data_IF_648004262210
#
_entry.id   IF_648004262210
#
_cell.length_a   1.000
_cell.length_b   1.000
_cell.length_c   1.000
_cell.angle_alpha   90.00
_cell.angle_beta   90.00
_cell.angle_gamma   90.00
#
_symmetry.space_group_name_H-M   'P 1'
#
loop_
_entity.id
_entity.type
_entity.pdbx_description
1 polymer ?
#
# COMPACT_ATOMS: atom_id res chain seq x y z
N UNK A 1 32.96 -28.43 -49.47
CA UNK A 1 32.94 -28.47 -50.63
C UNK A 1 32.11 -30.11 -50.46
N UNK A 2 31.55 -30.52 -51.41
CA UNK A 2 30.72 -31.90 -52.01
C UNK A 2 29.40 -32.03 -51.63
N UNK A 3 28.53 -31.44 -52.37
CA UNK A 3 26.92 -31.56 -52.52
C UNK A 3 26.88 -33.36 -52.88
N UNK A 4 25.28 -33.51 -52.61
CA UNK A 4 24.23 -34.36 -53.64
C UNK A 4 23.32 -35.17 -52.85
N UNK A 5 22.38 -34.78 -52.60
CA UNK A 5 20.77 -35.11 -53.56
C UNK A 5 20.58 -36.97 -53.54
N UNK A 6 19.43 -37.05 -53.28
CA UNK A 6 18.38 -36.91 -53.54
C UNK A 6 17.37 -37.84 -53.42
N UNK A 7 15.35 -37.28 -53.17
CA UNK A 7 14.25 -37.94 -53.48
C UNK A 7 13.67 -38.92 -53.38
N UNK A 8 12.88 -38.84 -52.78
CA UNK A 8 11.43 -39.64 -53.43
C UNK A 8 11.25 -40.54 -53.31
N UNK A 9 10.04 -41.63 -52.67
CA UNK A 9 9.19 -42.26 -53.45
C UNK A 9 8.10 -42.90 -52.51
N UNK A 10 6.73 -42.34 -52.37
CA UNK A 10 5.49 -43.03 -51.28
C UNK A 10 4.99 -44.25 -51.88
N UNK A 11 4.71 -45.26 -51.64
CA UNK A 11 3.93 -46.34 -52.23
C UNK A 11 2.93 -47.00 -51.03
N UNK A 12 1.58 -46.87 -50.97
CA UNK A 12 0.52 -47.04 -50.37
C UNK A 12 -0.23 -48.86 -50.61
N UNK A 13 -0.27 -48.97 -49.76
CA UNK A 13 -1.46 -50.81 -49.88
C UNK A 13 -1.81 -50.88 -48.13
N UNK A 14 -2.86 -50.14 -47.60
CA UNK A 14 -4.04 -50.75 -47.56
C UNK A 14 -4.63 -52.09 -47.39
N UNK A 15 -5.60 -52.30 -46.06
CA UNK A 15 -6.31 -53.00 -45.32
C UNK A 15 -5.90 -53.75 -44.62
N UNK A 16 -6.74 -54.17 -43.26
CA UNK A 16 -8.00 -54.75 -43.18
C UNK A 16 -8.37 -54.50 -41.97
N UNK A 17 -9.66 -53.66 -41.49
CA UNK A 17 -10.92 -53.82 -40.54
C UNK A 17 -11.02 -54.11 -39.29
N UNK A 18 -12.00 -53.76 -38.92
CA UNK A 18 -12.13 -52.87 -37.51
C UNK A 18 -12.68 -53.43 -36.23
N UNK A 19 -11.87 -52.76 -34.94
CA UNK A 19 -12.67 -53.14 -33.89
C UNK A 19 -13.08 -51.31 -32.71
N UNK A 20 -14.66 -51.91 -33.13
CA UNK A 20 -15.41 -51.35 -32.17
C UNK A 20 -15.03 -50.09 -31.16
N UNK A 21 -15.38 -49.16 -31.21
CA UNK A 21 -16.38 -48.79 -30.14
C UNK A 21 -17.20 -47.26 -30.30
N UNK A 22 -18.36 -47.63 -30.29
CA UNK A 22 -19.56 -46.48 -29.65
C UNK A 22 -18.85 -45.64 -28.97
N UNK A 23 -18.84 -44.20 -29.69
CA UNK A 23 -19.62 -43.10 -28.22
C UNK A 23 -19.79 -42.13 -29.06
N UNK A 24 -20.93 -42.05 -28.81
CA UNK A 24 -22.04 -41.02 -28.97
C UNK A 24 -22.02 -39.49 -28.31
N UNK A 25 -21.21 -38.81 -28.78
CA UNK A 25 -20.85 -37.18 -28.66
C UNK A 25 -22.44 -36.96 -28.35
N UNK A 26 -23.30 -37.09 -27.13
CA UNK A 26 -24.34 -36.42 -26.71
C UNK A 26 -23.43 -35.32 -25.92
N UNK A 27 -23.90 -33.95 -26.85
CA UNK A 27 -23.66 -31.99 -26.14
C UNK A 27 -24.30 -32.58 -25.08
N UNK A 28 -23.54 -32.67 -23.50
CA UNK A 28 -23.80 -32.51 -22.11
C UNK A 28 -23.94 -30.86 -22.07
N UNK A 29 -24.89 -30.36 -22.01
CA UNK A 29 -25.08 -28.64 -21.55
C UNK A 29 -23.99 -28.91 -19.89
N UNK A 30 -22.86 -28.08 -20.24
CA UNK A 30 -21.40 -27.87 -18.96
C UNK A 30 -23.09 -27.13 -17.88
N UNK A 31 -23.10 -27.57 -17.00
CA UNK A 31 -23.75 -27.34 -15.95
C UNK A 31 -22.88 -26.61 -14.82
N UNK A 32 -23.14 -25.38 -15.30
CA UNK A 32 -22.78 -24.20 -14.23
C UNK A 32 -22.65 -24.50 -12.61
N UNK A 33 -22.24 -24.93 -11.65
CA UNK A 33 -22.06 -25.00 -10.39
C UNK A 33 -22.53 -23.45 -9.89
N UNK A 34 -23.67 -22.88 -10.07
CA UNK A 34 -24.23 -22.09 -8.78
C UNK A 34 -24.14 -22.45 -7.56
N UNK A 35 -23.13 -22.18 -6.71
CA UNK A 35 -23.35 -22.30 -5.24
C UNK A 35 -23.91 -21.33 -4.80
N UNK A 36 -25.08 -21.99 -4.10
CA UNK A 36 -26.41 -21.53 -3.01
C UNK A 36 -25.54 -20.54 -2.23
N UNK A 37 -25.67 -19.16 -2.21
CA UNK A 37 -25.36 -18.12 -0.99
C UNK A 37 -25.71 -18.53 -0.02
N UNK A 38 -24.84 -19.22 1.12
CA UNK A 38 -24.85 -19.36 2.56
C UNK A 38 -25.01 -18.21 3.14
N UNK A 39 -26.72 -17.53 3.05
CA UNK A 39 -26.74 -16.62 4.65
C UNK A 39 -26.59 -17.60 5.55
N UNK A 40 -25.14 -16.72 6.35
CA UNK A 40 -24.84 -17.08 7.35
C UNK A 40 -25.90 -16.50 8.35
N UNK A 41 -26.44 -16.79 9.30
CA UNK A 41 -26.98 -15.15 10.17
C UNK A 41 -26.37 -14.48 10.99
N UNK A 42 -27.00 -13.52 10.28
CA UNK A 42 -26.34 -12.04 11.08
C UNK A 42 -26.84 -12.04 12.69
N UNK A 43 -25.70 -12.64 13.17
CA UNK A 43 -25.71 -12.05 14.84
C UNK A 43 -25.71 -10.73 14.61
N UNK A 44 -27.22 -10.32 15.57
CA UNK A 44 -27.29 -9.05 16.09
C UNK A 44 -27.52 -8.93 16.72
N UNK A 45 -25.80 -8.01 17.10
CA UNK A 45 -25.27 -7.16 18.33
C UNK A 45 -26.16 -6.40 18.27
N UNK A 46 -26.69 -5.78 19.65
CA UNK A 46 -26.87 -4.61 19.98
C UNK A 46 -26.32 -4.02 19.22
N UNK A 47 -26.51 -2.57 18.69
CA UNK A 47 -26.31 -1.44 17.94
C UNK A 47 -26.30 -0.77 19.67
N UNK A 48 -24.78 -0.42 20.04
CA UNK A 48 -24.81 0.69 21.15
C UNK A 48 -25.06 1.82 19.93
N UNK A 49 -25.51 2.20 19.46
CA UNK A 49 -25.73 3.76 19.04
C UNK A 49 -24.30 4.62 19.61
N UNK A 50 -23.01 4.10 19.73
CA UNK A 50 -22.14 5.11 19.62
C UNK A 50 -22.19 6.13 18.85
N UNK A 51 -22.33 7.36 18.87
CA UNK A 51 -22.13 8.37 17.47
C UNK A 51 -20.69 8.05 17.55
N UNK A 52 -20.52 7.86 15.81
CA UNK A 52 -18.86 7.44 15.45
C UNK A 52 -18.32 9.33 15.37
N UNK A 53 -17.45 9.44 16.13
CA UNK A 53 -17.29 10.96 16.25
C UNK A 53 -16.74 11.72 14.96
N UNK A 54 -16.79 12.61 14.67
CA UNK A 54 -16.08 13.11 13.57
C UNK A 54 -14.55 13.18 13.61
N UNK A 55 -13.82 13.33 12.16
CA UNK A 55 -12.68 13.93 12.69
C UNK A 55 -12.25 14.76 13.70
N UNK A 56 -13.18 16.01 13.23
CA UNK A 56 -12.99 17.68 13.90
C UNK A 56 -13.02 17.17 15.61
N UNK A 57 -14.05 15.93 15.94
CA UNK A 57 -14.52 16.02 17.26
C UNK A 57 -13.20 14.86 17.94
N UNK A 58 -12.90 14.37 17.40
CA UNK A 58 -11.54 13.45 17.90
C UNK A 58 -10.50 14.11 17.64
N UNK A 59 -10.06 14.90 16.78
CA UNK A 59 -8.56 16.37 16.85
C UNK A 59 -8.45 16.85 18.16
N UNK A 60 -9.80 17.19 18.13
CA UNK A 60 -10.19 18.69 19.25
C UNK A 60 -9.81 18.03 20.38
N UNK A 61 -9.65 16.42 20.80
CA UNK A 61 -9.35 15.89 22.02
C UNK A 61 -8.11 15.44 22.11
N UNK A 62 -7.10 15.52 21.07
CA UNK A 62 -5.70 15.64 21.02
C UNK A 62 -5.24 17.49 21.36
N UNK A 63 -4.17 16.84 22.44
CA UNK A 63 -3.86 18.42 23.02
C UNK A 63 -2.37 18.72 22.49
N UNK A 64 -1.60 17.66 22.06
CA UNK A 64 -0.25 17.72 21.45
C UNK A 64 0.07 16.42 20.76
N UNK A 65 1.36 16.87 19.89
CA UNK A 65 1.60 15.42 18.78
C UNK A 65 1.53 14.54 19.47
N UNK A 66 1.89 14.11 20.60
CA UNK A 66 2.04 12.62 21.46
C UNK A 66 1.02 12.12 20.92
N UNK A 67 -0.21 12.41 21.37
CA UNK A 67 -1.38 12.11 21.07
C UNK A 67 -1.83 11.50 19.50
N UNK A 68 -0.98 12.23 19.05
CA UNK A 68 -1.31 11.33 17.05
C UNK A 68 -0.35 10.45 16.99
N UNK A 69 0.97 10.74 18.18
CA UNK A 69 1.79 9.43 17.86
C UNK A 69 1.40 8.14 18.84
N UNK A 70 0.72 8.38 19.72
CA UNK A 70 0.16 7.15 20.36
C UNK A 70 -0.69 6.51 19.62
N UNK A 71 -1.94 7.41 18.83
CA UNK A 71 -3.02 6.50 17.46
C UNK A 71 -2.22 6.12 16.91
N UNK A 72 -1.21 6.32 16.01
CA UNK A 72 -0.82 6.19 14.93
C UNK A 72 -0.46 4.72 15.44
N UNK A 73 0.35 4.52 16.60
CA UNK A 73 1.67 2.90 17.03
C UNK A 73 0.46 2.25 17.20
N UNK A 74 -0.87 2.62 17.59
CA UNK A 74 -1.95 1.99 18.25
C UNK A 74 -2.62 1.25 17.40
N UNK A 75 -3.24 2.65 16.30
CA UNK A 75 -4.56 1.93 15.36
C UNK A 75 -3.73 1.83 14.08
N UNK A 76 -3.09 3.00 13.53
CA UNK A 76 -2.63 2.77 11.80
C UNK A 76 -2.00 1.47 11.68
N UNK A 77 -2.28 1.02 10.62
CA UNK A 77 -1.98 -0.06 9.91
C UNK A 77 -1.13 -0.02 8.64
N UNK A 78 -0.44 -0.59 7.96
CA UNK A 78 0.09 -0.67 6.57
C UNK A 78 -0.88 -1.31 5.77
N UNK A 79 -1.41 -0.82 4.90
CA UNK A 79 -2.96 -1.49 3.36
C UNK A 79 -2.05 -1.88 2.45
N UNK A 80 -1.33 -2.97 3.02
CA UNK A 80 -0.78 -3.90 1.69
C UNK A 80 -0.96 -4.11 0.63
N UNK A 81 -2.56 -4.09 0.20
CA UNK A 81 -3.80 -4.43 -1.05
C UNK A 81 -3.49 -2.93 -1.30
N UNK A 82 -3.19 -1.68 -0.69
CA UNK A 82 -3.52 -0.24 -1.63
C UNK A 82 -1.94 -0.06 -2.04
N UNK A 83 -0.98 -0.81 -1.09
CA UNK A 83 0.19 -0.74 -2.06
C UNK A 83 0.57 -1.12 -3.11
N UNK A 84 0.25 -2.33 -3.34
CA UNK A 84 0.14 -3.01 -4.28
C UNK A 84 -0.28 -2.69 -5.73
N UNK A 85 -1.41 -1.77 -5.28
CA UNK A 85 -2.01 -0.68 -6.41
C UNK A 85 -0.93 -0.31 -7.10
N UNK A 86 0.33 0.49 -6.30
CA UNK A 86 0.87 1.35 -7.00
C UNK A 86 1.64 0.79 -7.80
N UNK A 87 1.70 0.05 -8.94
CA UNK A 87 2.44 -0.09 -9.85
C UNK A 87 2.97 1.08 -10.89
N UNK A 88 3.76 2.16 -10.48
CA UNK A 88 4.40 3.35 -10.99
C UNK A 88 3.74 4.50 -10.91
N UNK A 89 2.50 4.37 -10.33
CA UNK A 89 1.98 5.80 -10.07
C UNK A 89 1.06 5.71 -8.60
N UNK A 90 1.32 6.91 -7.81
CA UNK A 90 1.10 7.23 -6.89
C UNK A 90 -0.35 7.75 -6.58
N UNK A 91 -1.21 6.83 -5.88
CA UNK A 91 -3.00 6.80 -5.61
C UNK A 91 -2.77 8.52 -5.19
N UNK A 92 -4.25 8.63 -5.34
CA UNK A 92 -4.25 10.63 -4.76
C UNK A 92 -4.95 9.51 -3.02
N UNK A 93 -4.26 10.29 -2.10
CA UNK A 93 -4.02 9.99 -0.75
C UNK A 93 -5.51 10.22 -0.49
N UNK A 94 -6.05 9.27 0.44
CA UNK A 94 -6.73 9.16 1.77
C UNK A 94 -7.31 10.42 2.19
N UNK A 95 -8.33 10.89 2.41
CA UNK A 95 -8.60 11.93 2.98
C UNK A 95 -8.22 11.65 4.26
N UNK A 96 -8.00 12.65 5.27
CA UNK A 96 -7.71 12.41 6.92
C UNK A 96 -8.67 11.73 7.69
N UNK A 97 -10.27 11.90 7.47
CA UNK A 97 -11.44 11.35 7.81
C UNK A 97 -11.37 10.07 7.40
N UNK A 98 -10.95 9.46 6.32
CA UNK A 98 -10.99 7.93 5.81
C UNK A 98 -9.86 7.68 6.28
N UNK A 99 -8.83 8.20 6.60
CA UNK A 99 -7.75 7.29 7.20
C UNK A 99 -7.81 7.04 8.63
N UNK A 100 -8.47 7.90 9.93
CA UNK A 100 -9.26 8.26 10.76
C UNK A 100 -10.72 6.89 10.84
N UNK A 101 -10.65 6.86 10.23
CA UNK A 101 -12.19 6.00 9.92
C UNK A 101 -11.27 4.55 9.44
N UNK A 102 -10.58 4.63 8.78
CA UNK A 102 -9.88 3.17 8.35
C UNK A 102 -9.05 2.44 9.09
N UNK A 103 -8.40 3.60 9.54
CA UNK A 103 -7.03 2.94 10.65
C UNK A 103 -5.90 2.39 9.60
N UNK A 104 -5.61 2.78 8.57
CA UNK A 104 -4.72 1.63 7.72
C UNK A 104 -4.72 2.97 6.04
N UNK A 105 -3.26 2.40 5.60
CA UNK A 105 -3.07 3.15 4.40
C UNK A 105 -1.90 2.87 4.50
N UNK A 106 -1.17 3.69 3.31
CA UNK A 106 0.21 3.65 2.78
C UNK A 106 0.97 5.07 2.92
N UNK A 107 1.98 5.44 3.12
CA UNK A 107 2.87 6.41 3.32
C UNK A 107 1.92 7.88 3.05
N UNK A 108 1.63 7.99 1.85
CA UNK A 108 1.19 9.10 1.35
C UNK A 108 -0.30 9.34 2.06
N UNK A 109 -1.06 8.61 2.46
CA UNK A 109 -2.44 8.43 3.29
C UNK A 109 -1.82 9.18 5.36
N UNK A 110 -0.74 8.42 5.37
CA UNK A 110 -0.15 8.33 6.85
C UNK A 110 0.29 10.04 6.68
N UNK A 111 1.00 10.52 5.89
CA UNK A 111 1.69 11.70 5.32
C UNK A 111 0.79 12.96 5.47
N UNK A 112 -0.28 12.76 4.68
CA UNK A 112 -1.30 13.55 4.72
C UNK A 112 -2.01 13.88 6.46
N UNK A 113 -2.60 12.60 6.74
CA UNK A 113 -3.35 12.38 7.68
C UNK A 113 -2.97 13.29 8.78
N UNK A 114 -1.36 13.08 9.29
CA UNK A 114 -0.28 13.55 9.95
C UNK A 114 -0.38 15.36 9.81
N UNK A 115 -0.36 15.38 8.64
CA UNK A 115 0.34 16.98 8.41
C UNK A 115 -1.42 17.99 8.94
N UNK A 116 -2.22 17.24 8.26
CA UNK A 116 -3.80 18.17 8.78
C UNK A 116 -4.13 17.92 10.41
N UNK A 117 -4.23 17.00 10.94
CA UNK A 117 -4.19 16.33 12.18
C UNK A 117 -3.08 17.44 13.06
N UNK A 118 -1.57 17.86 12.86
CA UNK A 118 -0.80 17.93 13.44
C UNK A 118 -1.36 19.47 13.63
N UNK A 119 -1.34 19.99 12.20
CA UNK A 119 -1.86 21.77 12.17
C UNK A 119 -2.85 22.17 12.30
N UNK A 120 -3.62 20.90 12.79
CA UNK A 120 -5.10 21.30 13.54
C UNK A 120 -4.68 21.17 14.90
N UNK A 121 -3.76 20.17 15.96
CA UNK A 121 -3.83 20.49 17.34
C UNK A 121 -2.88 21.93 17.32
N UNK A 122 -1.66 22.23 16.94
CA UNK A 122 -0.84 23.42 17.09
C UNK A 122 -0.53 23.76 15.69
N UNK A 123 -1.15 24.70 15.10
CA UNK A 123 -1.00 25.25 13.77
C UNK A 123 0.85 26.08 13.76
N UNK A 124 1.44 25.79 14.93
CA UNK A 124 2.83 25.93 15.06
C UNK A 124 3.83 24.94 15.23
N UNK A 125 3.34 24.05 14.98
CA UNK A 125 4.13 22.87 14.51
C UNK A 125 4.60 22.74 12.90
N UNK A 126 4.17 23.92 12.31
CA UNK A 126 4.01 23.84 11.05
C UNK A 126 4.53 22.55 10.00
N UNK A 127 3.40 21.53 10.25
CA UNK A 127 3.98 20.02 9.68
C UNK A 127 3.50 20.16 8.17
N UNK A 128 4.49 19.50 7.27
CA UNK A 128 4.31 19.94 6.05
C UNK A 128 5.18 18.31 5.26
N UNK A 129 4.61 17.99 4.07
CA UNK A 129 5.13 16.94 3.39
C UNK A 129 6.72 17.28 3.12
N UNK A 130 7.47 15.78 2.93
CA UNK A 130 8.83 15.44 2.49
C UNK A 130 8.70 14.87 1.93
N UNK A 131 8.85 14.90 0.85
CA UNK A 131 9.76 13.79 -0.10
C UNK A 131 11.05 13.28 -0.20
N UNK A 132 11.06 12.04 -0.05
CA UNK A 132 12.35 11.33 0.03
C UNK A 132 12.47 10.68 -1.83
N UNK A 133 13.64 10.99 -2.40
CA UNK A 133 13.61 10.38 -4.03
C UNK A 133 14.69 9.25 -3.67
N UNK A 134 13.98 8.29 -4.41
CA UNK A 134 14.33 7.30 -4.51
C UNK A 134 15.12 6.49 -5.70
N UNK A 135 15.80 6.16 -6.38
CA UNK A 135 16.83 5.21 -7.20
C UNK A 135 17.14 3.84 -7.23
N UNK A 136 16.73 3.45 -8.68
CA UNK A 136 16.72 3.51 -9.73
C UNK A 136 14.84 3.90 -10.16
N UNK A 137 14.31 3.25 -9.50
CA UNK A 137 12.69 2.65 -9.87
C UNK A 137 12.23 3.87 -9.10
N UNK A 138 12.10 5.19 -9.16
CA UNK A 138 10.82 6.35 -8.98
C UNK A 138 10.28 6.19 -7.90
N UNK A 139 10.23 5.10 -6.71
CA UNK A 139 9.57 4.67 -5.53
C UNK A 139 9.70 5.83 -4.54
N UNK A 140 9.41 7.31 -4.84
CA UNK A 140 9.39 8.83 -4.17
C UNK A 140 8.59 8.04 -2.70
N UNK A 141 9.10 7.90 -1.62
CA UNK A 141 8.45 7.77 0.27
C UNK A 141 8.17 9.10 0.24
N UNK A 142 7.00 9.40 0.92
CA UNK A 142 6.59 10.52 1.41
C UNK A 142 6.44 10.48 3.33
N UNK A 143 6.84 11.59 3.98
CA UNK A 143 6.65 11.74 5.12
C UNK A 143 6.17 12.35 5.85
N UNK A 144 5.44 13.25 6.84
CA UNK A 144 5.25 14.06 7.32
C UNK A 144 6.38 14.92 8.10
N UNK A 145 7.34 15.65 7.94
CA UNK A 145 7.76 16.41 8.59
C UNK A 145 7.24 17.46 10.15
N UNK A 146 7.25 18.09 10.86
CA UNK A 146 6.94 19.46 11.60
C UNK A 146 7.83 19.88 12.81
N UNK A 147 7.47 20.90 13.37
CA UNK A 147 8.80 21.63 13.95
C UNK A 147 8.16 21.59 15.49
N UNK A 148 9.07 21.31 16.56
CA UNK A 148 8.48 21.66 18.05
C UNK A 148 9.55 22.12 18.46
N UNK A 149 10.11 23.14 19.83
CA UNK A 149 11.36 23.51 20.16
C UNK A 149 12.20 24.23 19.43
N UNK A 150 11.83 24.67 17.63
CA UNK A 150 13.45 24.61 17.19
C UNK A 150 14.20 23.58 16.00
N UNK A 151 13.57 22.54 17.24
CA UNK A 151 14.15 20.72 16.11
C UNK A 151 12.60 20.13 15.26
N UNK A 152 13.25 19.60 14.26
CA UNK A 152 12.55 18.70 13.51
C UNK A 152 12.06 17.44 14.20
N UNK A 153 10.84 16.96 13.56
CA UNK A 153 10.47 15.62 13.93
C UNK A 153 9.82 15.60 12.79
N UNK A 154 9.52 13.50 12.88
CA UNK A 154 9.12 13.19 11.13
C UNK A 154 8.17 12.50 11.58
N UNK A 155 7.15 11.97 10.97
CA UNK A 155 5.50 10.63 11.64
C UNK A 155 6.21 10.23 10.04
N UNK A 156 6.46 9.34 9.97
CA UNK A 156 7.19 8.28 8.95
C UNK A 156 6.42 6.66 9.57
N UNK A 157 4.91 6.80 8.37
CA UNK A 157 4.23 5.36 8.73
C UNK A 157 3.63 5.01 7.52
N UNK A 158 3.16 3.98 7.21
CA UNK A 158 2.49 3.39 6.20
C UNK A 158 3.51 3.13 4.98
N UNK A 159 4.70 2.58 5.92
CA UNK A 159 5.49 1.61 4.63
C UNK A 159 5.39 0.02 5.45
N UNK A 160 6.19 -0.92 4.43
CA UNK A 160 6.60 -2.27 4.95
C UNK A 160 7.94 -2.30 5.90
N UNK A 161 8.64 -1.55 5.59
CA UNK A 161 10.14 -1.23 6.07
C UNK A 161 9.77 -1.01 7.87
N UNK A 162 9.53 -1.67 8.50
CA UNK A 162 9.59 -1.83 10.21
C UNK A 162 10.86 -0.51 10.72
N UNK A 163 12.10 -0.71 10.19
CA UNK A 163 13.16 -0.47 10.67
C UNK A 163 13.07 1.71 10.54
N UNK A 164 12.79 1.86 9.70
CA UNK A 164 12.30 3.15 9.63
C UNK A 164 10.79 3.77 10.01
N UNK A 165 9.85 2.98 10.02
CA UNK A 165 8.20 2.67 10.54
C UNK A 165 8.64 3.52 11.94
N UNK A 166 7.69 5.14 12.13
CA UNK A 166 7.70 5.46 13.37
C UNK A 166 8.08 6.78 13.36
N UNK A 167 8.14 7.56 14.85
CA UNK A 167 7.95 8.57 15.08
C UNK A 167 9.67 9.14 15.53
N UNK A 168 10.24 10.23 14.58
CA UNK A 168 11.38 9.92 14.41
C UNK A 168 12.04 11.46 14.64
N UNK A 169 13.37 11.45 15.36
CA UNK A 169 13.72 12.86 15.87
C UNK A 169 14.13 12.82 17.64
N UNK A 170 14.63 14.14 18.08
CA UNK A 170 14.40 15.14 17.21
C UNK A 170 16.11 15.56 16.36
N UNK A 171 15.36 16.01 15.13
CA UNK A 171 16.60 16.53 14.16
C UNK A 171 16.54 18.04 13.89
N UNK A 172 18.12 18.56 13.81
CA UNK A 172 18.27 19.85 13.17
C UNK A 172 17.57 19.80 11.48
N UNK A 173 17.70 19.19 11.12
CA UNK A 173 17.60 19.11 9.52
C UNK A 173 17.18 17.93 8.58
N UNK A 174 16.04 18.18 7.76
CA UNK A 174 15.80 16.97 7.14
C UNK A 174 16.76 16.10 6.32
N UNK A 175 18.14 16.63 6.43
CA UNK A 175 19.51 16.21 5.73
C UNK A 175 19.74 14.75 6.73
N UNK A 176 19.30 15.37 8.39
CA UNK A 176 19.62 14.31 9.44
C UNK A 176 18.85 13.57 9.03
N UNK A 177 17.49 13.22 9.01
CA UNK A 177 16.48 12.07 8.45
C UNK A 177 17.03 11.23 7.55
N UNK A 178 17.47 12.19 6.33
CA UNK A 178 18.02 11.03 5.09
C UNK A 178 18.80 10.48 5.63
N UNK A 179 20.01 11.31 6.35
CA UNK A 179 21.24 9.94 6.95
C UNK A 179 20.41 8.54 7.61
N UNK A 180 19.17 8.67 8.44
CA UNK A 180 18.71 7.94 8.99
C UNK A 180 18.08 6.94 8.07
N UNK A 181 17.21 7.67 7.31
CA UNK A 181 16.47 6.67 6.03
C UNK A 181 17.83 6.07 5.13
N UNK A 182 18.67 6.50 5.02
CA UNK A 182 19.65 5.90 3.85
C UNK A 182 20.14 4.47 4.77
N UNK A 183 19.98 4.42 6.46
CA UNK A 183 20.72 3.33 7.09
C UNK A 183 20.09 2.79 7.26
N UNK A 184 18.72 2.95 7.74
CA UNK A 184 17.88 1.94 8.08
C UNK A 184 16.88 1.11 7.05
N UNK A 185 16.73 1.77 5.70
CA UNK A 185 16.04 1.42 4.48
C UNK A 185 16.50 0.11 3.86
N UNK A 186 15.79 -0.96 4.23
CA UNK A 186 16.25 -2.60 4.13
C UNK A 186 17.10 -2.15 2.76
N UNK A 187 16.13 -1.80 1.59
CA UNK A 187 16.75 -2.10 0.10
C UNK A 187 17.83 -1.36 -0.10
N UNK A 188 18.88 -1.63 -1.01
CA UNK A 188 20.17 -1.05 -1.01
C UNK A 188 19.84 -0.02 -2.40
N UNK A 189 18.65 0.30 -2.18
CA UNK A 189 18.13 1.94 -3.22
C UNK A 189 18.88 2.75 -2.74
N UNK A 190 18.96 3.87 -3.56
CA UNK A 190 20.08 5.38 -3.56
C UNK A 190 18.79 6.10 -3.54
N UNK A 191 18.98 7.05 -1.80
CA UNK A 191 19.01 7.97 -1.79
C UNK A 191 19.17 9.11 -2.54
N UNK A 192 18.61 9.76 -3.76
CA UNK A 192 19.05 10.74 -4.53
C UNK A 192 18.82 12.23 -3.72
N UNK A 193 17.49 12.10 -3.05
CA UNK A 193 17.70 13.42 -2.12
C UNK A 193 16.06 13.71 -1.25
N UNK A 194 16.26 14.97 -0.86
CA UNK A 194 14.91 15.07 -0.08
C UNK A 194 14.51 16.46 -0.02
N UNK A 195 13.21 16.33 0.28
CA UNK A 195 12.70 18.20 -0.09
C UNK A 195 11.27 18.04 0.62
N UNK A 196 11.06 19.29 0.61
CA UNK A 196 9.69 19.74 0.59
C UNK A 196 8.73 19.49 -0.76
N UNK A 197 7.22 19.31 -0.35
CA UNK A 197 6.14 19.57 -1.27
C UNK A 197 6.12 20.76 -1.53
N UNK A 198 5.65 21.03 -2.43
CA UNK A 198 5.43 22.75 -2.87
C UNK A 198 4.02 23.07 -2.65
#
# INVERSE_FOLDING_TARGET
MKKHKEYFRLTLVVSALPICMLALFACAPVRVKTYPAETSPVKKYPAETRSVKTYDETVSQWKSYEDLVRWMEKHFSFDMERYKKFEGTLPIPRSPEETLQLKSGIYIDAAEFSKKTLNQINPSYKAQIVVIIVRPNVFNHYVCSFKKDGKLFIMDYGTPYREVTGFHGPYNSIEEYKRFYEKYYPEKRHVEGIGYLP
#
